data_IF_211633560342
#
_entry.id   IF_211633560342
#
_cell.length_a   1.000
_cell.length_b   1.000
_cell.length_c   1.000
_cell.angle_alpha   90.00
_cell.angle_beta   90.00
_cell.angle_gamma   90.00
#
_symmetry.space_group_name_H-M   'P 1'
#
loop_
_entity.id
_entity.type
_entity.pdbx_description
1 polymer ?
#
# COMPACT_ATOMS: atom_id res chain seq x y z
N UNK A 1 4.42 -27.98 -5.51
CA UNK A 1 3.23 -27.75 -5.37
C UNK A 1 2.07 -27.96 -6.22
N UNK A 2 0.73 -28.42 -6.58
CA UNK A 2 0.03 -27.89 -7.35
C UNK A 2 -0.72 -26.70 -7.22
N UNK A 3 -1.08 -25.90 -7.80
CA UNK A 3 -1.97 -24.79 -7.92
C UNK A 3 -3.75 -25.56 -8.13
N UNK A 4 -4.08 -25.51 -6.65
CA UNK A 4 -5.22 -26.33 -6.65
C UNK A 4 -5.73 -26.19 -5.32
N UNK A 5 -7.31 -25.86 -5.29
CA UNK A 5 -7.94 -25.86 -3.66
C UNK A 5 -7.91 -27.00 -2.43
N UNK A 6 -8.00 -27.15 -1.48
CA UNK A 6 -7.83 -27.86 -0.92
C UNK A 6 -8.69 -27.52 0.65
N UNK A 7 -9.29 -28.59 1.39
CA UNK A 7 -10.28 -28.20 2.02
C UNK A 7 -9.58 -28.91 3.44
N UNK A 8 -9.85 -27.75 4.50
CA UNK A 8 -9.33 -27.89 5.79
C UNK A 8 -10.29 -28.78 7.00
N UNK A 9 -10.39 -30.14 7.39
CA UNK A 9 -11.15 -31.13 8.10
C UNK A 9 -11.49 -30.91 9.71
N UNK A 10 -12.38 -30.47 10.20
CA UNK A 10 -12.51 -30.46 11.27
C UNK A 10 -13.99 -31.58 11.75
N UNK A 11 -13.55 -31.83 13.11
CA UNK A 11 -14.72 -32.56 13.69
C UNK A 11 -15.65 -31.69 15.02
N UNK A 12 -16.70 -32.62 15.02
CA UNK A 12 -17.67 -31.94 15.75
C UNK A 12 -18.03 -32.27 17.46
N UNK A 13 -16.51 -32.67 17.63
CA UNK A 13 -16.59 -33.20 19.46
C UNK A 13 -14.89 -34.24 19.21
N UNK A 14 -14.58 -34.61 20.39
CA UNK A 14 -13.57 -35.19 21.14
C UNK A 14 -14.15 -36.92 20.38
N UNK A 15 -12.65 -37.45 20.68
CA UNK A 15 -12.68 -39.13 20.33
C UNK A 15 -12.92 -39.09 19.05
N UNK A 16 -13.30 -40.30 18.39
CA UNK A 16 -13.20 -40.78 16.99
C UNK A 16 -14.70 -40.33 16.60
N UNK A 17 -14.83 -39.42 15.39
CA UNK A 17 -15.21 -38.77 15.21
C UNK A 17 -14.96 -38.73 13.25
N UNK A 18 -16.05 -38.51 12.83
CA UNK A 18 -16.34 -38.15 11.30
C UNK A 18 -15.70 -36.65 10.93
N UNK A 19 -15.06 -37.08 9.85
CA UNK A 19 -14.43 -35.72 9.72
C UNK A 19 -15.75 -34.58 8.26
N UNK A 20 -15.77 -33.85 8.75
CA UNK A 20 -16.68 -32.71 8.00
C UNK A 20 -15.63 -31.69 7.25
N UNK A 21 -16.02 -31.00 6.56
CA UNK A 21 -15.54 -30.08 5.55
C UNK A 21 -16.22 -28.75 5.15
N UNK A 22 -15.81 -27.63 5.28
CA UNK A 22 -16.16 -26.57 4.74
C UNK A 22 -15.77 -26.43 3.04
N UNK A 23 -16.65 -26.47 2.33
CA UNK A 23 -16.28 -26.75 0.69
C UNK A 23 -16.58 -24.85 0.21
N UNK A 24 -16.52 -24.46 0.73
CA UNK A 24 -16.97 -22.87 0.01
C UNK A 24 -16.40 -21.87 1.06
N UNK A 25 -16.12 -21.76 2.14
CA UNK A 25 -15.74 -20.73 3.28
C UNK A 25 -14.46 -21.12 3.74
N UNK A 26 -13.93 -22.35 4.32
CA UNK A 26 -12.51 -22.33 4.51
C UNK A 26 -12.13 -23.43 3.28
N UNK A 27 -10.58 -22.98 2.72
CA UNK A 27 -9.97 -23.48 1.90
C UNK A 27 -8.75 -23.03 1.78
N UNK A 28 -7.93 -23.81 1.24
CA UNK A 28 -6.25 -23.97 1.84
C UNK A 28 -5.50 -23.96 0.23
N UNK A 29 -4.90 -23.29 -0.48
CA UNK A 29 -3.75 -23.38 -1.30
C UNK A 29 -2.66 -23.46 -1.72
N UNK A 30 -1.96 -24.84 -1.69
CA UNK A 30 -0.72 -25.03 -1.24
C UNK A 30 0.17 -24.46 -2.51
N UNK A 31 0.12 -24.10 -3.39
CA UNK A 31 0.92 -23.16 -4.63
C UNK A 31 1.17 -21.67 -3.98
N UNK A 32 -0.01 -21.03 -3.25
CA UNK A 32 0.19 -19.54 -3.12
C UNK A 32 0.08 -19.26 -1.25
N UNK A 33 0.39 -20.56 -0.47
CA UNK A 33 0.33 -20.74 1.00
C UNK A 33 -1.02 -20.04 1.32
N UNK A 34 -2.21 -19.96 0.55
CA UNK A 34 -2.94 -18.88 1.06
C UNK A 34 -4.27 -19.88 2.18
N UNK A 35 -4.36 -19.72 2.85
CA UNK A 35 -6.13 -20.11 3.55
C UNK A 35 -7.16 -19.01 3.45
N UNK A 36 -8.12 -19.30 2.77
CA UNK A 36 -9.31 -18.16 2.28
C UNK A 36 -10.37 -18.50 3.27
N UNK A 37 -10.78 -17.36 4.21
CA UNK A 37 -12.09 -17.55 4.74
C UNK A 37 -13.01 -16.46 4.55
N UNK A 38 -14.34 -16.48 5.31
CA UNK A 38 -15.24 -14.91 4.89
C UNK A 38 -14.67 -13.84 5.96
N UNK A 39 -14.41 -14.32 7.15
CA UNK A 39 -14.57 -13.65 8.42
C UNK A 39 -13.32 -14.58 8.91
N UNK A 40 -11.98 -13.49 9.86
CA UNK A 40 -11.15 -14.06 10.20
C UNK A 40 -11.46 -13.65 11.73
N UNK A 41 -11.97 -13.81 12.77
CA UNK A 41 -12.17 -14.00 14.31
C UNK A 41 -11.10 -14.11 14.63
N UNK A 42 -10.30 -12.97 15.03
CA UNK A 42 -8.63 -13.83 15.93
C UNK A 42 -7.42 -12.40 15.78
N UNK A 43 -6.77 -13.00 16.74
CA UNK A 43 -5.48 -11.81 16.48
C UNK A 43 -4.25 -12.15 15.72
N UNK A 44 -4.02 -11.45 14.81
CA UNK A 44 -2.73 -11.16 14.13
C UNK A 44 -1.46 -10.88 14.77
N UNK A 45 -0.71 -11.41 15.05
CA UNK A 45 0.46 -11.21 16.07
C UNK A 45 1.94 -10.68 15.68
N UNK A 46 1.65 -10.39 13.98
CA UNK A 46 2.82 -10.21 12.68
C UNK A 46 2.00 -10.35 11.69
N UNK A 47 2.85 -9.05 10.96
CA UNK A 47 2.09 -9.34 9.52
C UNK A 47 4.08 -9.06 8.59
N UNK A 48 3.68 -9.54 7.78
CA UNK A 48 5.80 -9.00 6.56
C UNK A 48 5.92 -8.06 6.54
N UNK A 49 4.88 -7.23 5.84
CA UNK A 49 5.36 -5.70 5.14
C UNK A 49 4.30 -4.81 6.03
N UNK A 50 5.03 -3.46 6.00
CA UNK A 50 4.83 -2.92 6.93
C UNK A 50 3.46 -1.22 6.81
N UNK A 51 2.99 -1.50 5.63
CA UNK A 51 1.92 -0.59 5.06
C UNK A 51 0.71 -0.90 4.93
N UNK A 52 -0.53 -0.16 5.45
CA UNK A 52 -1.67 -0.48 5.15
C UNK A 52 -2.36 0.45 4.10
N UNK A 53 -3.20 -0.18 3.26
CA UNK A 53 -3.28 0.46 1.74
C UNK A 53 -4.19 0.06 1.52
N UNK A 54 -5.39 1.22 0.42
CA UNK A 54 -6.31 0.91 -0.12
C UNK A 54 -6.67 0.82 -1.60
N UNK A 55 -7.66 0.40 -1.98
CA UNK A 55 -7.81 0.16 -3.34
C UNK A 55 -8.23 1.31 -4.09
N UNK A 56 -7.54 2.07 -4.95
CA UNK A 56 -8.83 3.33 -5.97
C UNK A 56 -8.85 2.90 -6.72
N UNK A 57 -9.50 3.56 -7.95
CA UNK A 57 -9.95 3.93 -8.93
C UNK A 57 -8.92 4.93 -9.52
N UNK A 58 -8.18 4.34 -10.64
CA UNK A 58 -6.97 5.64 -11.17
C UNK A 58 -7.32 6.36 -12.72
N UNK A 59 -6.98 6.83 -13.12
CA UNK A 59 -6.79 7.28 -14.56
C UNK A 59 -5.63 6.84 -15.20
N UNK A 60 -4.89 5.87 -14.87
CA UNK A 60 -3.84 5.46 -15.56
C UNK A 60 -3.45 4.38 -14.55
N UNK A 61 -2.38 3.25 -15.24
CA UNK A 61 -1.46 1.99 -14.53
C UNK A 61 -0.49 2.89 -13.78
N UNK A 62 -0.32 2.86 -12.39
CA UNK A 62 1.14 3.72 -11.71
C UNK A 62 1.83 2.24 -11.60
N UNK A 63 3.52 2.61 -11.42
CA UNK A 63 4.72 2.18 -11.01
C UNK A 63 4.52 2.49 -9.47
N UNK A 64 5.24 1.08 -9.23
CA UNK A 64 5.51 1.30 -7.72
C UNK A 64 6.10 2.46 -7.22
N UNK A 65 5.88 2.87 -6.10
CA UNK A 65 6.42 4.39 -5.42
C UNK A 65 6.12 5.76 -6.14
N UNK A 66 4.77 5.85 -6.66
CA UNK A 66 4.47 7.08 -7.58
C UNK A 66 3.77 7.68 -6.41
N UNK A 67 3.54 8.67 -6.62
CA UNK A 67 3.05 9.52 -5.51
C UNK A 67 1.62 10.05 -5.91
N UNK A 68 0.86 9.95 -5.38
CA UNK A 68 -0.16 10.18 -6.14
C UNK A 68 -1.36 10.87 -5.29
N UNK A 69 -2.27 11.98 -5.72
CA UNK A 69 -3.34 12.74 -5.31
C UNK A 69 -4.56 12.76 -5.71
N UNK A 70 -6.00 12.87 -4.74
CA UNK A 70 -7.07 12.91 -5.31
C UNK A 70 -7.32 14.47 -6.54
N UNK A 71 -8.43 13.24 -7.44
CA UNK A 71 -8.54 14.03 -8.72
C UNK A 71 -8.44 13.41 -9.78
N UNK A 72 -8.09 14.16 -10.88
CA UNK A 72 -8.37 13.74 -12.44
C UNK A 72 -10.09 13.11 -12.68
N UNK A 73 -10.30 12.18 -13.65
CA UNK A 73 -11.50 11.65 -13.61
C UNK A 73 -11.51 10.53 -13.01
N UNK A 74 -10.88 9.88 -12.42
CA UNK A 74 -11.62 8.77 -11.20
C UNK A 74 -11.13 9.39 -10.09
N UNK A 75 -11.19 8.75 -9.17
CA UNK A 75 -10.50 9.33 -7.55
C UNK A 75 -9.41 9.72 -7.60
N UNK A 76 -8.39 8.75 -7.99
CA UNK A 76 -6.95 9.44 -7.97
C UNK A 76 -6.43 9.10 -9.33
N UNK A 77 -5.35 10.63 -9.41
CA UNK A 77 -4.35 11.13 -10.14
C UNK A 77 -2.73 10.98 -9.82
N UNK A 78 -1.69 10.94 -10.52
CA UNK A 78 -0.38 11.23 -10.28
C UNK A 78 -0.60 12.75 -9.69
N UNK A 79 0.16 13.14 -8.89
CA UNK A 79 0.67 14.37 -8.64
C UNK A 79 1.88 14.88 -9.47
N UNK A 80 1.16 16.43 -10.15
CA UNK A 80 1.48 17.21 -10.84
C UNK A 80 2.17 18.63 -10.66
N UNK A 81 2.24 18.75 -9.32
CA UNK A 81 2.78 20.44 -8.75
C UNK A 81 3.15 20.10 -7.74
N UNK A 82 4.49 20.78 -7.21
CA UNK A 82 5.22 21.01 -6.12
C UNK A 82 4.15 21.01 -4.75
N UNK A 83 4.53 20.59 -3.75
CA UNK A 83 3.51 21.01 -2.63
C UNK A 83 2.02 20.84 -2.34
N UNK A 84 1.58 19.46 -3.14
CA UNK A 84 0.27 19.59 -3.46
C UNK A 84 -0.75 19.01 -2.32
N UNK A 85 -1.27 19.92 -2.08
CA UNK A 85 -2.49 19.61 -1.19
C UNK A 85 -2.88 18.32 -0.75
N UNK A 86 -3.31 17.74 -2.25
CA UNK A 86 -4.37 17.13 -2.39
C UNK A 86 -3.67 15.53 -2.39
N UNK A 87 -2.63 15.84 -1.99
CA UNK A 87 -1.61 14.18 -1.88
C UNK A 87 -1.86 13.20 -0.96
N UNK A 88 -1.92 11.80 -1.19
CA UNK A 88 -2.90 11.07 -0.10
C UNK A 88 -1.84 9.87 -0.14
N UNK A 89 -1.01 9.03 -0.72
CA UNK A 89 -0.57 8.10 -0.95
C UNK A 89 0.20 7.93 -1.86
N UNK A 90 0.97 6.58 -1.85
CA UNK A 90 2.13 6.01 -2.27
C UNK A 90 1.65 5.13 -3.02
N UNK A 91 1.66 4.75 -4.23
CA UNK A 91 1.57 2.89 -5.00
C UNK A 91 2.83 2.08 -4.30
N UNK A 92 1.56 1.15 -3.78
CA UNK A 92 2.15 0.09 -3.00
C UNK A 92 2.36 -1.55 -3.65
N UNK A 93 3.28 -1.89 -3.62
CA UNK A 93 3.37 -2.92 -4.30
C UNK A 93 3.21 -4.35 -3.63
N UNK A 94 3.36 -4.31 -2.11
CA UNK A 94 2.89 -5.49 -1.18
C UNK A 94 2.50 -5.05 -0.11
N UNK A 95 1.33 -4.54 0.33
CA UNK A 95 1.21 -3.63 1.57
C UNK A 95 0.76 -5.25 2.27
N UNK A 96 1.06 -4.91 3.81
CA UNK A 96 0.91 -5.74 5.00
C UNK A 96 -0.87 -5.94 5.07
N UNK A 97 -1.73 -5.11 4.65
CA UNK A 97 -3.72 -5.02 4.52
C UNK A 97 -3.30 -4.14 3.54
N UNK A 98 -4.35 -4.66 2.93
CA UNK A 98 -5.39 -4.05 1.63
C UNK A 98 -7.01 -3.96 1.78
N UNK A 99 -7.56 -2.88 2.46
CA UNK A 99 -8.45 -2.64 2.34
C UNK A 99 -8.94 -1.67 0.68
N UNK A 100 -10.48 -2.37 0.74
CA UNK A 100 -11.38 -2.15 -0.19
C UNK A 100 -10.90 -2.93 -1.31
N UNK A 101 -10.46 -4.68 -1.42
CA UNK A 101 -9.55 -5.18 -2.08
C UNK A 101 -10.59 -5.73 -3.17
N UNK A 102 -11.96 -5.66 -3.10
CA UNK A 102 -13.20 -6.03 -3.72
C UNK A 102 -13.66 -5.05 -5.17
N UNK A 103 -12.21 -3.54 -4.82
CA UNK A 103 -13.36 -2.71 -5.69
C UNK A 103 -12.99 -2.56 -7.22
N UNK A 104 -13.22 -2.10 -8.26
CA UNK A 104 -13.55 -2.55 -9.46
C UNK A 104 -13.48 -1.50 -9.84
N UNK A 105 -12.29 -0.83 -11.02
CA UNK A 105 -12.21 0.32 -11.93
C UNK A 105 -11.34 -0.31 -12.89
N UNK A 106 -11.64 0.68 -14.36
CA UNK A 106 -10.59 0.71 -15.06
C UNK A 106 -8.79 -0.31 -15.33
N UNK A 107 -8.61 1.09 -13.69
CA UNK A 107 -7.64 1.05 -13.54
C UNK A 107 -6.97 1.09 -11.64
N UNK A 108 -7.92 -0.20 -11.36
CA UNK A 108 -7.49 -0.13 -9.91
C UNK A 108 -6.30 -0.46 -9.38
N UNK A 109 -5.67 0.64 -8.76
CA UNK A 109 -4.46 0.89 -8.09
C UNK A 109 -4.51 0.66 -6.61
N UNK A 110 -3.35 -0.12 -5.77
CA UNK A 110 -2.86 -0.23 -4.53
C UNK A 110 -2.39 1.18 -4.02
N UNK A 111 -2.93 2.15 -2.99
CA UNK A 111 -2.40 3.02 -2.29
C UNK A 111 -2.20 3.16 -1.01
N UNK A 112 -0.76 2.81 -0.54
CA UNK A 112 -0.69 3.32 0.81
C UNK A 112 -0.75 4.00 1.63
N UNK A 113 -1.81 4.32 2.28
CA UNK A 113 -1.89 5.31 3.39
C UNK A 113 -1.26 5.67 4.35
N UNK A 114 -0.59 4.49 5.03
CA UNK A 114 0.42 4.47 6.15
C UNK A 114 1.09 3.32 6.29
N UNK A 115 2.46 3.75 6.73
CA UNK A 115 3.28 2.37 7.03
C UNK A 115 4.77 3.01 6.07
N UNK A 116 5.54 2.14 6.00
CA UNK A 116 6.38 2.13 5.60
C UNK A 116 6.37 2.18 4.00
N UNK A 117 6.96 2.41 2.93
CA UNK A 117 6.89 2.41 1.68
C UNK A 117 8.04 3.43 0.96
N UNK A 118 8.91 2.66 -0.13
CA UNK A 118 9.60 3.02 -1.09
C UNK A 118 8.99 4.19 -1.96
N UNK A 119 9.27 5.20 -2.47
CA UNK A 119 8.75 6.49 -3.33
C UNK A 119 10.07 7.16 -4.15
N UNK A 120 9.24 7.41 -5.54
CA UNK A 120 10.25 7.74 -6.11
C UNK A 120 10.53 9.08 -5.70
N UNK A 121 11.81 9.59 -6.32
CA UNK A 121 12.08 10.66 -5.19
C UNK A 121 13.42 11.71 -5.63
N UNK A 122 13.79 12.82 -5.64
CA UNK A 122 14.23 13.49 -6.73
C UNK A 122 14.87 14.61 -5.46
N UNK A 123 15.95 15.08 -5.91
CA UNK A 123 17.49 15.94 -4.90
C UNK A 123 18.14 15.09 -3.91
N UNK A 124 18.22 15.77 -2.79
CA UNK A 124 18.97 15.51 -2.03
C UNK A 124 18.04 15.23 -0.53
N UNK A 125 18.24 14.18 0.51
CA UNK A 125 16.97 14.36 1.53
C UNK A 125 18.11 13.46 2.77
N UNK A 126 17.39 13.78 3.88
CA UNK A 126 18.08 13.06 5.36
C UNK A 126 17.11 12.61 6.00
N UNK A 127 17.43 11.63 7.03
CA UNK A 127 16.53 11.12 7.71
C UNK A 127 15.78 12.04 8.70
N UNK A 128 14.60 11.85 9.06
CA UNK A 128 13.79 12.87 9.28
C UNK A 128 13.12 14.15 8.79
N UNK A 129 13.57 14.18 7.91
CA UNK A 129 13.55 15.43 6.60
C UNK A 129 12.01 15.10 6.45
N UNK A 130 10.91 15.61 6.36
CA UNK A 130 9.52 16.17 5.41
C UNK A 130 9.62 16.18 4.27
N UNK A 131 8.32 14.97 3.88
CA UNK A 131 8.26 14.91 2.19
C UNK A 131 7.23 15.25 1.63
N UNK A 132 7.53 15.89 0.33
CA UNK A 132 6.33 16.49 -0.34
C UNK A 132 6.07 15.89 -1.96
N UNK A 133 5.27 16.20 -2.60
CA UNK A 133 5.43 16.39 -3.77
C UNK A 133 6.28 17.30 -4.41
N UNK A 134 7.11 16.90 -5.77
CA UNK A 134 8.09 17.75 -6.68
C UNK A 134 6.87 18.63 -7.75
N UNK A 135 8.13 18.80 -8.45
CA UNK A 135 7.84 19.50 -10.12
C UNK A 135 7.80 18.17 -11.09
N UNK A 136 8.28 16.64 -10.99
CA UNK A 136 7.69 16.09 -11.89
C UNK A 136 7.07 15.35 -11.22
N UNK A 137 6.08 14.53 -12.38
CA UNK A 137 4.66 14.28 -11.99
C UNK A 137 4.59 12.95 -11.23
N UNK A 138 4.19 12.72 -10.03
CA UNK A 138 4.55 11.04 -9.15
C UNK A 138 5.80 10.79 -8.54
N UNK A 139 6.66 12.04 -8.68
CA UNK A 139 8.01 12.10 -7.71
C UNK A 139 7.84 12.85 -6.41
N UNK A 140 8.46 12.39 -5.74
CA UNK A 140 8.15 13.09 -4.60
C UNK A 140 10.03 14.25 -4.20
N UNK A 141 9.83 15.12 -3.12
CA UNK A 141 11.50 15.75 -2.96
C UNK A 141 10.93 16.13 -1.25
N UNK A 142 11.91 16.84 -0.80
CA UNK A 142 12.07 17.18 0.30
C UNK A 142 11.02 18.43 0.46
N UNK A 143 10.04 18.36 1.41
CA UNK A 143 9.69 20.01 1.75
C UNK A 143 10.86 21.08 2.21
N UNK A 144 11.07 22.05 1.67
CA UNK A 144 10.84 23.63 2.00
C UNK A 144 10.13 24.05 2.70
N UNK A 145 10.39 23.87 4.29
CA UNK A 145 9.46 25.31 5.24
C UNK A 145 9.23 26.05 4.46
N UNK A 146 9.32 26.81 4.01
CA UNK A 146 8.53 28.23 3.51
C UNK A 146 7.87 28.23 2.66
N UNK A 147 7.53 26.39 2.10
CA UNK A 147 6.13 26.32 0.61
C UNK A 147 5.17 25.29 1.73
N UNK A 148 5.54 25.16 3.01
CA UNK A 148 4.01 24.67 3.28
C UNK A 148 2.92 24.92 3.34
N UNK A 149 2.30 24.03 3.30
CA UNK A 149 0.62 24.42 2.99
C UNK A 149 -0.11 23.03 3.87
N UNK A 150 -1.30 23.43 4.50
CA UNK A 150 -2.05 22.29 4.76
C UNK A 150 -2.13 20.88 3.76
N UNK A 151 -1.14 19.55 3.97
CA UNK A 151 -1.83 18.59 3.20
C UNK A 151 -0.88 18.52 2.43
N UNK A 152 0.03 19.15 2.01
CA UNK A 152 1.62 18.88 1.25
C UNK A 152 2.30 17.70 2.08
N UNK A 153 2.47 17.31 2.84
CA UNK A 153 3.23 16.43 3.70
C UNK A 153 2.20 15.05 3.44
N UNK A 154 3.58 13.79 2.92
CA UNK A 154 3.41 12.83 2.19
C UNK A 154 4.22 11.65 3.56
N UNK A 155 4.89 12.25 4.29
CA UNK A 155 5.37 11.28 5.56
C UNK A 155 7.03 12.23 5.58
N UNK A 156 7.50 10.90 6.60
CA UNK A 156 9.35 11.55 6.69
C UNK A 156 10.47 10.24 6.15
N UNK A 157 10.75 10.65 5.76
CA UNK A 157 12.63 10.16 5.26
C UNK A 157 12.68 9.20 5.82
N UNK A 158 13.26 7.87 6.01
CA UNK A 158 13.76 6.64 7.03
C UNK A 158 15.32 6.55 6.32
N UNK A 159 15.78 7.50 5.68
CA UNK A 159 16.94 6.88 5.25
C UNK A 159 17.86 8.61 4.27
N UNK A 160 19.14 8.62 4.47
CA UNK A 160 19.52 10.00 3.89
C UNK A 160 20.11 9.15 1.96
N UNK A 161 19.65 10.41 0.93
CA UNK A 161 19.64 10.29 -0.26
C UNK A 161 20.34 11.23 -0.73
N UNK A 162 22.10 11.26 -0.57
CA UNK A 162 23.06 12.34 -1.49
C UNK A 162 23.03 13.15 -2.47
N UNK A 163 22.34 12.26 -3.65
CA UNK A 163 21.95 12.46 -4.89
C UNK A 163 21.42 13.60 -5.41
N UNK A 164 21.30 14.08 -6.54
CA UNK A 164 20.34 14.91 -6.91
C UNK A 164 19.77 14.14 -7.69
N UNK A 165 19.77 13.20 -8.81
CA UNK A 165 19.20 12.14 -9.95
C UNK A 165 18.16 11.72 -9.14
N UNK A 166 17.11 11.29 -9.54
CA UNK A 166 15.86 10.82 -9.25
C UNK A 166 16.22 9.28 -8.65
N UNK A 167 15.17 8.64 -7.96
CA UNK A 167 15.57 7.20 -7.39
C UNK A 167 14.74 7.16 -6.35
N UNK A 168 14.84 6.05 -5.66
CA UNK A 168 14.16 5.51 -4.22
C UNK A 168 14.44 5.75 -3.06
N UNK A 169 13.61 6.64 -2.26
CA UNK A 169 13.85 6.84 -0.87
C UNK A 169 12.41 5.71 -0.07
N UNK A 170 13.41 5.54 0.97
CA UNK A 170 12.16 4.63 1.90
C UNK A 170 11.50 5.73 3.17
N UNK A 171 10.01 5.63 2.85
CA UNK A 171 9.53 6.78 4.26
C UNK A 171 8.76 6.14 4.80
N UNK A 172 8.59 6.75 6.04
CA UNK A 172 7.34 6.79 6.97
C UNK A 172 5.91 7.27 6.26
N UNK A 173 5.08 6.80 4.98
CA UNK A 173 3.80 7.75 5.23
C UNK A 173 2.67 7.73 6.56
N UNK A 174 2.50 8.81 6.23
CA UNK A 174 1.59 9.34 7.37
C UNK A 174 1.43 11.01 7.67
N UNK A 175 -0.08 11.44 8.21
CA UNK A 175 -0.10 12.45 8.45
C UNK A 175 0.43 13.16 9.49
N UNK A 176 0.96 14.48 9.08
CA UNK A 176 2.44 15.38 9.98
C UNK A 176 1.64 16.49 9.84
#
# INVERSE_FOLDING_TARGET
STNATYYIPFVSGTGYQANYIDSTNLTYNPYTNAISCNTFAGSSTSALYADLAEVYGADANYEVGTLVALGGYYEITTTTTPYQSSTIGVISGKPAHIMNAGYTADYPVIVGLTGRLPVKFIGQVRKGDLITSSELPGVACKLDPIHFVPGCIIGKSLEDKFTEIEGMVEIIVGRY
#
